data_IF_765091369103
#
_entry.id   IF_765091369103
#
_cell.length_a   1.000
_cell.length_b   1.000
_cell.length_c   1.000
_cell.angle_alpha   90.00
_cell.angle_beta   90.00
_cell.angle_gamma   90.00
#
_symmetry.space_group_name_H-M   'P 1'
#
loop_
_entity.id
_entity.type
_entity.pdbx_description
1 polymer ?
#
# COMPACT_ATOMS: atom_id res chain seq x y z
N UNK A 1 20.08 17.52 8.60
CA UNK A 1 20.95 16.23 9.59
C UNK A 1 20.37 15.16 9.25
N UNK A 2 20.81 13.98 9.08
CA UNK A 2 20.16 12.39 9.43
C UNK A 2 20.00 12.46 10.92
N UNK A 3 18.67 12.31 11.43
CA UNK A 3 18.17 11.58 12.87
C UNK A 3 19.50 10.75 14.00
N UNK A 4 19.94 11.47 14.66
CA UNK A 4 20.17 10.56 15.68
C UNK A 4 19.28 9.36 16.22
N UNK A 5 19.89 8.14 16.01
CA UNK A 5 18.56 7.63 16.71
C UNK A 5 19.61 5.92 17.59
N UNK A 6 18.81 5.57 18.78
CA UNK A 6 18.88 4.78 19.62
C UNK A 6 18.03 3.17 19.40
N UNK A 7 19.38 2.19 18.93
CA UNK A 7 18.58 0.60 18.65
C UNK A 7 19.22 0.03 19.81
N UNK A 8 18.52 -1.06 20.03
CA UNK A 8 18.33 -2.21 21.40
C UNK A 8 19.08 -3.14 20.12
N UNK A 9 19.25 -3.91 20.44
CA UNK A 9 20.11 -4.95 19.86
C UNK A 9 20.63 -6.54 21.01
N UNK A 10 19.46 -7.33 20.53
CA UNK A 10 20.18 -8.48 22.05
C UNK A 10 21.27 -9.11 22.01
N UNK A 11 21.70 -9.59 22.84
CA UNK A 11 22.69 -10.74 22.85
C UNK A 11 22.07 -11.95 22.80
N UNK A 12 23.65 -12.81 22.33
CA UNK A 12 23.67 -14.34 22.01
C UNK A 12 24.55 -14.89 22.89
N UNK A 13 25.39 -13.92 23.73
CA UNK A 13 26.45 -14.90 24.51
C UNK A 13 25.49 -14.57 25.80
N UNK A 14 24.30 -14.06 26.36
CA UNK A 14 23.41 -14.23 27.52
C UNK A 14 22.13 -13.94 26.83
N UNK A 15 21.21 -14.44 27.99
CA UNK A 15 19.80 -14.54 27.86
C UNK A 15 18.95 -13.22 28.42
N UNK A 16 18.22 -13.01 27.76
CA UNK A 16 17.67 -11.62 28.10
C UNK A 16 18.31 -10.18 27.96
N UNK A 17 19.86 -10.52 27.36
CA UNK A 17 20.52 -9.22 27.84
C UNK A 17 20.66 -8.29 26.42
N UNK A 18 20.82 -6.96 26.19
CA UNK A 18 21.10 -6.11 24.84
C UNK A 18 21.56 -5.33 24.88
N UNK A 19 22.70 -4.68 24.47
CA UNK A 19 22.99 -3.70 24.39
C UNK A 19 22.30 -2.63 23.76
N UNK A 20 22.80 -1.13 23.76
CA UNK A 20 22.17 -0.08 23.47
C UNK A 20 22.96 0.35 21.97
N UNK A 21 22.48 0.68 20.92
CA UNK A 21 23.67 1.58 20.20
C UNK A 21 22.74 2.97 19.52
N UNK A 22 23.71 3.78 20.04
CA UNK A 22 23.31 5.04 19.02
C UNK A 22 24.20 5.21 18.32
N UNK A 23 23.39 5.66 17.25
CA UNK A 23 23.93 5.91 15.86
C UNK A 23 23.79 7.42 15.15
N UNK A 24 24.74 7.86 15.55
CA UNK A 24 25.13 9.03 14.76
C UNK A 24 25.35 9.67 12.77
N UNK A 25 25.69 10.72 12.22
CA UNK A 25 25.91 10.98 10.84
C UNK A 25 27.21 11.31 11.60
N UNK A 26 28.26 11.12 10.64
CA UNK A 26 29.79 11.13 10.64
C UNK A 26 29.95 11.58 9.37
N UNK A 27 29.30 11.21 8.15
CA UNK A 27 30.20 11.36 6.94
C UNK A 27 29.08 12.31 6.30
N UNK A 28 29.17 12.23 4.66
CA UNK A 28 28.01 13.13 3.85
C UNK A 28 26.86 12.27 3.34
N UNK A 29 27.55 10.89 3.19
CA UNK A 29 26.42 9.63 2.89
C UNK A 29 25.70 9.41 4.12
N UNK A 30 24.33 8.43 3.61
CA UNK A 30 23.52 8.35 4.14
C UNK A 30 23.88 7.24 5.43
N UNK A 31 24.73 6.12 5.20
CA UNK A 31 25.34 5.16 5.44
C UNK A 31 26.75 5.71 6.25
N UNK A 32 27.19 6.70 6.41
CA UNK A 32 28.67 7.29 6.69
C UNK A 32 28.39 7.25 8.46
N UNK A 33 28.33 6.80 9.23
CA UNK A 33 27.68 6.30 10.63
C UNK A 33 29.01 6.38 11.77
N UNK A 34 28.79 7.16 12.92
CA UNK A 34 29.30 6.89 14.22
C UNK A 34 28.40 5.93 14.89
N UNK A 35 29.32 4.87 15.58
CA UNK A 35 28.27 4.49 16.37
C UNK A 35 28.91 4.63 17.50
N UNK A 36 28.11 4.40 19.10
CA UNK A 36 28.90 4.57 20.15
C UNK A 36 27.71 3.83 20.84
N UNK A 37 27.82 2.47 21.40
CA UNK A 37 27.36 1.18 22.27
C UNK A 37 27.75 1.45 23.68
N UNK A 38 26.71 0.65 24.25
CA UNK A 38 27.58 -0.11 25.78
C UNK A 38 26.26 -1.02 26.05
N UNK A 39 26.67 -1.63 26.83
CA UNK A 39 25.64 -3.19 27.83
C UNK A 39 25.49 -2.78 28.57
N UNK A 40 25.61 -1.19 29.23
CA UNK A 40 25.20 -1.15 30.75
C UNK A 40 26.62 -0.22 31.36
N UNK A 41 27.77 -1.39 31.05
CA UNK A 41 28.70 -0.77 31.63
C UNK A 41 30.12 0.11 31.14
N UNK A 42 30.60 -0.65 29.86
CA UNK A 42 31.66 0.30 29.14
C UNK A 42 30.74 1.09 28.10
N UNK A 43 31.74 2.04 27.70
CA UNK A 43 31.07 2.42 26.36
C UNK A 43 32.22 1.75 25.00
N UNK A 44 32.01 1.51 23.85
CA UNK A 44 32.11 0.59 22.78
C UNK A 44 32.34 1.96 21.46
N UNK A 45 33.11 1.91 21.04
CA UNK A 45 33.05 3.00 19.76
C UNK A 45 32.85 2.39 18.12
N UNK A 46 32.83 2.96 16.84
CA UNK A 46 33.12 2.06 16.05
C UNK A 46 32.77 2.85 14.79
N UNK A 47 32.69 2.96 13.50
CA UNK A 47 32.41 3.44 12.69
C UNK A 47 31.75 2.37 11.16
N UNK A 48 31.00 3.48 10.72
CA UNK A 48 30.57 2.78 9.00
C UNK A 48 30.69 3.84 8.32
N UNK A 49 31.53 3.54 7.16
CA UNK A 49 31.54 4.18 5.79
C UNK A 49 31.20 3.66 4.87
N UNK A 50 30.73 3.93 3.74
CA UNK A 50 29.97 3.53 2.71
C UNK A 50 31.15 3.22 1.81
N UNK A 51 32.51 3.52 1.70
CA UNK A 51 33.62 3.16 1.09
C UNK A 51 34.07 2.30 1.22
N UNK A 52 33.46 1.42 3.14
CA UNK A 52 34.20 0.17 3.51
C UNK A 52 33.14 -0.38 4.00
N UNK A 53 31.60 -0.43 3.16
CA UNK A 53 31.23 -1.46 3.66
C UNK A 53 31.05 -2.76 2.92
N UNK A 54 32.05 -3.04 1.98
CA UNK A 54 32.30 -4.17 1.35
C UNK A 54 32.95 -5.03 2.07
N UNK A 55 33.90 -4.54 3.16
CA UNK A 55 34.08 -5.26 4.02
C UNK A 55 33.87 -5.70 5.06
N UNK A 56 32.87 -5.22 5.47
CA UNK A 56 31.47 -5.42 6.64
C UNK A 56 30.80 -7.18 6.40
N UNK A 57 30.55 -6.88 4.77
CA UNK A 57 29.84 -7.98 4.59
C UNK A 57 30.81 -9.77 4.68
N UNK A 58 30.50 -10.72 5.21
CA UNK A 58 30.74 -11.80 5.32
C UNK A 58 31.48 -12.73 3.90
N UNK A 59 32.01 -13.17 4.14
CA UNK A 59 32.71 -13.82 2.65
C UNK A 59 31.88 -14.96 2.04
N UNK A 60 30.91 -15.33 2.40
CA UNK A 60 30.08 -16.44 2.10
C UNK A 60 28.78 -15.72 1.99
N UNK A 61 28.59 -13.95 2.02
CA UNK A 61 27.32 -13.24 1.24
C UNK A 61 27.81 -13.03 -0.32
N UNK A 62 26.57 -13.77 -1.08
CA UNK A 62 26.68 -13.40 -2.79
C UNK A 62 25.44 -12.27 -3.14
N UNK A 63 25.64 -11.69 -2.03
CA UNK A 63 24.26 -10.08 -2.98
C UNK A 63 25.18 -9.32 -3.06
N UNK A 64 24.90 -8.24 -3.98
CA UNK A 64 25.09 -7.06 -4.66
C UNK A 64 25.81 -5.95 -3.58
N UNK A 65 26.67 -5.21 -3.65
CA UNK A 65 26.98 -3.93 -3.09
C UNK A 65 26.05 -3.43 -2.06
N UNK A 66 24.87 -2.93 -3.16
CA UNK A 66 23.82 -1.42 -3.34
C UNK A 66 22.50 -2.88 -2.26
N UNK A 67 22.38 -3.87 -2.32
CA UNK A 67 21.58 -4.87 -1.23
C UNK A 67 22.15 -4.73 -0.05
N UNK A 68 23.42 -5.38 0.53
CA UNK A 68 24.30 -4.89 1.30
C UNK A 68 24.18 -3.46 1.76
N UNK A 69 24.20 -2.39 0.98
CA UNK A 69 23.92 -1.21 1.98
C UNK A 69 22.64 -1.04 1.57
N UNK A 70 21.61 -1.60 1.57
CA UNK A 70 19.83 -1.59 1.96
C UNK A 70 19.73 -2.23 2.95
N UNK A 71 20.76 -3.13 3.02
CA UNK A 71 20.72 -4.42 4.44
C UNK A 71 21.16 -3.14 6.07
N UNK A 72 22.14 -2.61 5.45
CA UNK A 72 22.93 -1.69 6.37
C UNK A 72 21.91 -0.53 6.76
N UNK A 73 21.37 -0.06 5.67
CA UNK A 73 20.31 1.14 5.95
C UNK A 73 19.27 0.81 6.85
N UNK A 74 18.72 -0.81 6.65
CA UNK A 74 17.40 -1.06 7.55
C UNK A 74 18.09 -1.08 8.75
N UNK A 75 18.84 -2.14 8.87
CA UNK A 75 19.18 -2.28 10.31
C UNK A 75 19.69 -1.47 11.21
N UNK A 76 20.85 -0.32 10.65
CA UNK A 76 20.40 1.56 11.17
C UNK A 76 19.37 1.85 11.22
N UNK A 77 18.15 1.17 10.57
CA UNK A 77 17.39 2.78 10.95
C UNK A 77 17.20 3.85 10.08
N UNK A 78 18.29 3.36 8.99
CA UNK A 78 18.88 5.41 8.38
C UNK A 78 17.31 5.04 7.18
N UNK A 79 16.89 4.30 6.44
CA UNK A 79 16.00 4.31 5.53
C UNK A 79 15.16 2.88 5.40
N UNK A 80 13.62 3.06 5.79
CA UNK A 80 12.84 1.71 6.23
C UNK A 80 12.97 1.06 4.94
N UNK A 81 12.56 2.60 3.82
CA UNK A 81 12.13 1.68 2.24
C UNK A 81 13.53 1.63 1.53
N UNK A 82 14.01 1.45 2.09
CA UNK A 82 15.43 1.45 1.51
C UNK A 82 15.75 -0.19 1.06
N UNK A 83 14.78 -1.25 1.14
CA UNK A 83 14.49 -2.57 0.41
C UNK A 83 13.62 -2.88 0.06
N UNK A 84 13.06 -2.94 -1.24
CA UNK A 84 12.15 -2.69 -2.01
C UNK A 84 11.51 -4.14 -1.53
N UNK A 85 11.73 -5.30 -0.99
CA UNK A 85 11.23 -6.88 -1.00
C UNK A 85 10.94 -7.02 0.39
N UNK A 86 9.71 -7.32 0.89
CA UNK A 86 9.26 -7.50 2.05
C UNK A 86 9.73 -8.66 2.64
N UNK A 87 10.02 -9.71 1.52
CA UNK A 87 10.54 -10.94 1.55
C UNK A 87 12.42 -10.96 2.00
N UNK A 88 12.84 -9.92 2.00
CA UNK A 88 14.81 -9.66 2.28
C UNK A 88 14.25 -9.16 4.34
N UNK A 89 13.30 -8.68 4.50
CA UNK A 89 13.19 -8.20 6.21
C UNK A 89 12.94 -9.21 6.82
N UNK A 90 12.33 -10.10 6.13
CA UNK A 90 11.49 -11.80 6.89
C UNK A 90 13.17 -12.31 7.13
N UNK A 91 12.93 -12.50 8.44
CA UNK A 91 14.23 -13.75 9.12
C UNK A 91 15.54 -12.92 9.58
N UNK A 92 15.61 -11.43 8.84
CA UNK A 92 16.73 -10.62 9.33
C UNK A 92 16.87 -10.50 10.77
N UNK A 93 18.07 -10.97 11.12
CA UNK A 93 18.43 -11.26 12.81
C UNK A 93 19.55 -9.95 13.05
N UNK A 94 19.63 -9.46 14.48
CA UNK A 94 20.61 -8.73 14.46
C UNK A 94 21.01 -8.57 15.82
N UNK A 95 21.98 -9.39 15.82
CA UNK A 95 22.61 -9.82 17.74
C UNK A 95 23.93 -9.44 18.08
N UNK A 96 23.98 -9.51 19.09
CA UNK A 96 25.75 -9.24 19.36
C UNK A 96 26.22 -10.25 20.52
N UNK A 97 27.48 -9.78 20.46
CA UNK A 97 28.15 -10.70 21.74
C UNK A 97 29.35 -10.30 21.80
N UNK A 98 29.57 -10.30 22.98
CA UNK A 98 30.44 -9.46 23.99
C UNK A 98 31.71 -10.14 24.39
N UNK A 99 32.92 -9.73 23.82
CA UNK A 99 34.41 -10.85 23.95
C UNK A 99 35.23 -9.91 24.38
N UNK A 100 36.05 -10.77 25.37
CA UNK A 100 37.26 -10.04 26.04
C UNK A 100 38.73 -10.75 24.61
N UNK A 101 39.53 -9.66 24.54
CA UNK A 101 40.44 -9.52 23.81
C UNK A 101 41.17 -10.55 24.13
N UNK A 102 41.94 -10.96 25.62
CA UNK A 102 42.77 -11.38 25.38
C UNK A 102 42.61 -13.06 26.22
N UNK A 103 41.41 -13.56 25.78
CA UNK A 103 41.01 -15.21 26.16
C UNK A 103 41.16 -15.43 27.05
N UNK A 104 41.48 -14.80 28.47
CA UNK A 104 40.91 -15.33 29.76
C UNK A 104 40.32 -14.18 30.44
N UNK A 105 39.47 -14.96 31.01
CA UNK A 105 37.73 -14.30 31.43
C UNK A 105 38.08 -13.72 32.88
N UNK A 106 39.22 -12.29 32.69
CA UNK A 106 39.59 -11.69 34.16
C UNK A 106 38.66 -10.79 33.22
N UNK A 107 38.37 -9.63 34.46
CA UNK A 107 37.68 -8.31 34.38
C UNK A 107 38.60 -7.36 33.95
N UNK A 108 39.39 -7.29 34.16
CA UNK A 108 40.85 -5.96 33.99
C UNK A 108 40.89 -5.91 32.66
N UNK A 109 40.59 -6.79 31.07
CA UNK A 109 40.84 -6.85 29.53
C UNK A 109 40.08 -5.76 28.90
N UNK A 110 40.79 -5.48 27.65
CA UNK A 110 39.80 -4.46 26.69
C UNK A 110 38.80 -5.96 26.03
N UNK A 111 37.63 -5.10 26.37
CA UNK A 111 36.22 -5.70 25.52
C UNK A 111 36.16 -4.91 24.44
N UNK A 112 35.67 -6.05 23.68
CA UNK A 112 35.25 -6.25 22.44
C UNK A 112 33.55 -6.24 22.12
N UNK A 113 32.74 -5.45 21.12
CA UNK A 113 31.33 -6.00 20.56
C UNK A 113 31.15 -6.15 19.64
N UNK A 114 30.85 -7.35 19.10
CA UNK A 114 30.61 -7.89 17.51
C UNK A 114 29.11 -8.01 17.42
N UNK A 115 28.53 -7.44 16.50
CA UNK A 115 27.58 -7.34 16.16
C UNK A 115 27.23 -8.32 14.94
N UNK A 116 26.33 -9.57 14.82
CA UNK A 116 26.34 -10.02 13.54
C UNK A 116 25.36 -9.85 13.03
N UNK A 117 25.01 -9.49 11.88
CA UNK A 117 23.91 -9.50 11.06
C UNK A 117 23.89 -11.15 10.15
N UNK A 118 22.67 -11.77 10.67
CA UNK A 118 22.36 -13.10 9.95
C UNK A 118 20.73 -12.94 9.47
N UNK A 119 20.88 -13.97 8.44
CA UNK A 119 19.16 -13.50 8.03
C UNK A 119 18.66 -15.31 7.89
N UNK A 120 17.48 -16.04 8.74
CA UNK A 120 17.26 -16.96 8.78
C UNK A 120 16.24 -17.48 7.43
N UNK A 121 16.55 -18.79 7.15
CA UNK A 121 15.83 -19.09 5.73
C UNK A 121 14.80 -19.95 6.40
N UNK A 122 13.55 -20.07 6.25
CA UNK A 122 12.76 -21.13 6.82
C UNK A 122 12.21 -22.24 5.69
N UNK A 123 12.98 -22.56 4.72
CA UNK A 123 12.62 -23.76 3.94
C UNK A 123 12.96 -24.86 4.62
N UNK A 124 12.01 -25.89 4.65
CA UNK A 124 11.72 -27.05 5.21
C UNK A 124 13.18 -28.02 5.16
N UNK A 125 14.29 -27.82 4.37
CA UNK A 125 15.40 -28.72 4.39
C UNK A 125 16.75 -27.47 5.16
N UNK A 126 17.00 -27.30 6.25
CA UNK A 126 18.43 -26.72 6.78
C UNK A 126 17.78 -25.72 7.05
N UNK A 127 18.39 -25.25 8.73
CA UNK A 127 18.23 -24.41 9.50
C UNK A 127 19.63 -23.79 9.19
N UNK A 128 19.21 -22.83 8.04
CA UNK A 128 20.63 -22.57 7.81
C UNK A 128 20.42 -20.24 8.43
N UNK A 129 21.59 -20.49 8.86
CA UNK A 129 21.44 -18.78 9.95
C UNK A 129 22.59 -18.77 9.14
N UNK A 130 22.01 -17.93 7.81
CA UNK A 130 23.06 -17.32 6.36
C UNK A 130 24.01 -16.15 7.64
N UNK A 131 24.62 -15.94 7.78
CA UNK A 131 25.73 -14.75 8.22
C UNK A 131 26.21 -14.08 7.30
N UNK A 132 25.41 -12.44 7.25
CA UNK A 132 25.19 -11.31 5.93
C UNK A 132 26.78 -10.89 6.31
N UNK A 133 27.23 -10.35 7.61
CA UNK A 133 28.19 -9.62 7.71
C UNK A 133 28.21 -9.40 9.43
N UNK A 134 29.54 -8.47 9.76
CA UNK A 134 29.78 -8.34 10.93
C UNK A 134 30.57 -7.10 11.24
N UNK A 135 29.98 -6.83 12.61
CA UNK A 135 30.89 -5.33 12.78
C UNK A 135 31.39 -5.32 14.20
N UNK A 136 32.71 -4.83 14.22
CA UNK A 136 33.30 -4.68 16.09
C UNK A 136 33.47 -3.45 16.18
N UNK A 137 32.65 -3.17 17.53
CA UNK A 137 32.82 -2.01 18.18
C UNK A 137 34.25 -2.23 19.31
N UNK A 138 35.46 -1.48 19.90
CA UNK A 138 36.08 -1.73 20.38
C UNK A 138 36.10 -0.55 21.96
N UNK A 139 36.12 -1.08 22.64
CA UNK A 139 35.78 0.03 24.23
C UNK A 139 36.77 0.50 24.03
N UNK A 140 36.20 1.77 24.37
CA UNK A 140 36.67 3.42 24.26
C UNK A 140 36.32 4.17 25.61
N UNK A 141 37.48 3.65 26.82
CA UNK A 141 36.76 4.49 28.33
C UNK A 141 37.18 5.73 28.53
N UNK A 142 37.54 6.69 26.98
CA UNK A 142 37.61 8.36 26.90
C UNK A 142 36.01 8.45 26.63
N UNK A 143 35.51 7.78 25.88
CA UNK A 143 33.93 8.11 25.68
C UNK A 143 33.08 7.85 26.70
N UNK A 144 32.23 8.88 26.89
CA UNK A 144 31.16 9.02 27.94
C UNK A 144 30.19 8.19 27.63
N UNK A 145 29.34 7.32 28.44
CA UNK A 145 28.29 7.02 28.47
C UNK A 145 26.98 8.11 28.52
N UNK A 146 26.01 8.86 27.53
CA UNK A 146 25.28 9.37 28.09
C UNK A 146 23.70 8.87 28.01
N UNK A 147 23.37 7.68 29.14
CA UNK A 147 22.33 7.20 29.03
C UNK A 147 20.79 8.37 28.69
N UNK A 148 20.82 9.01 29.83
CA UNK A 148 19.85 10.42 29.86
C UNK A 148 19.27 11.05 28.52
N UNK A 149 20.43 11.42 27.43
CA UNK A 149 20.29 11.73 26.07
C UNK A 149 19.90 10.73 25.26
N UNK A 150 20.18 9.57 25.10
CA UNK A 150 20.28 8.73 24.36
C UNK A 150 18.32 8.46 24.59
N UNK A 151 18.28 8.29 26.45
CA UNK A 151 17.03 7.93 26.68
C UNK A 151 15.50 9.41 25.75
N UNK A 152 16.07 10.32 26.04
CA UNK A 152 15.39 11.60 25.35
C UNK A 152 15.53 10.84 23.46
N UNK A 153 16.10 10.97 23.00
CA UNK A 153 16.07 10.26 22.05
C UNK A 153 15.52 9.30 21.27
N UNK A 154 15.00 8.45 21.96
CA UNK A 154 14.74 7.08 21.86
C UNK A 154 12.95 7.46 22.43
N UNK A 155 12.66 8.36 23.39
CA UNK A 155 11.17 8.88 23.48
C UNK A 155 11.19 9.33 22.36
N UNK A 156 11.83 10.68 22.21
CA UNK A 156 10.99 11.69 21.05
C UNK A 156 11.03 11.15 19.83
N UNK A 157 11.82 9.61 19.21
CA UNK A 157 11.40 8.48 17.96
C UNK A 157 10.38 8.45 18.11
N UNK A 158 9.93 7.57 19.68
CA UNK A 158 8.59 7.36 19.80
C UNK A 158 7.39 7.76 19.57
N UNK A 159 7.33 8.81 20.21
CA UNK A 159 6.54 9.72 20.03
C UNK A 159 6.24 10.38 18.30
N UNK A 160 6.91 10.34 17.85
CA UNK A 160 6.89 10.71 16.49
C UNK A 160 6.04 9.97 15.59
N UNK A 161 6.66 8.40 15.66
CA UNK A 161 5.92 7.72 15.34
C UNK A 161 4.65 7.02 15.82
N UNK A 162 4.21 7.83 16.96
CA UNK A 162 2.92 7.51 17.55
C UNK A 162 2.28 8.51 16.88
N UNK A 163 2.76 9.56 17.05
CA UNK A 163 1.56 10.88 16.18
C UNK A 163 1.87 10.42 14.57
N UNK A 164 2.72 9.89 13.75
CA UNK A 164 2.48 9.18 12.54
C UNK A 164 1.18 8.41 12.71
N UNK A 165 1.39 7.39 13.02
CA UNK A 165 0.45 6.31 13.31
C UNK A 165 -0.94 6.83 13.72
N UNK A 166 -0.99 8.04 14.96
CA UNK A 166 -2.38 8.48 15.01
C UNK A 166 -2.65 9.26 13.88
N UNK A 167 -2.20 10.24 12.54
CA UNK A 167 -2.27 10.31 11.62
C UNK A 167 -2.55 9.85 10.84
N UNK A 168 -2.76 8.71 10.21
CA UNK A 168 -2.68 7.69 9.74
C UNK A 168 -3.85 6.81 9.85
N UNK A 169 -3.95 6.96 11.17
CA UNK A 169 -5.42 5.93 11.54
C UNK A 169 -6.05 7.06 11.57
N UNK A 170 -6.37 8.07 11.64
CA UNK A 170 -7.50 9.33 11.22
C UNK A 170 -7.82 9.12 9.44
N UNK A 171 -6.52 9.43 9.20
CA UNK A 171 -6.70 9.39 7.54
C UNK A 171 -7.52 8.32 7.01
N UNK A 172 -7.18 6.83 7.68
CA UNK A 172 -7.76 5.62 7.03
C UNK A 172 -9.46 5.76 7.87
N UNK A 173 -9.93 6.26 8.51
CA UNK A 173 -11.40 6.60 9.37
C UNK A 173 -12.38 7.74 8.61
N UNK A 174 -11.39 8.37 7.60
CA UNK A 174 -11.77 9.08 7.05
C UNK A 174 -12.33 8.59 5.70
N UNK A 175 -11.50 7.49 5.10
CA UNK A 175 -11.40 7.16 3.51
C UNK A 175 -12.91 5.85 4.13
N UNK A 176 -12.42 5.40 5.40
CA UNK A 176 -13.55 3.86 5.38
C UNK A 176 -15.05 4.90 5.57
N UNK A 177 -15.42 5.84 6.19
CA UNK A 177 -16.15 6.75 6.26
C UNK A 177 -17.17 7.18 4.85
N UNK A 178 -15.70 7.48 4.04
CA UNK A 178 -15.98 8.02 2.83
C UNK A 178 -16.77 6.97 2.04
N UNK A 179 -16.06 5.32 2.28
CA UNK A 179 -16.17 4.11 1.33
C UNK A 179 -17.95 3.94 1.77
N UNK A 180 -18.09 3.98 3.21
CA UNK A 180 -19.43 3.31 3.67
C UNK A 180 -20.54 4.48 2.78
N UNK A 181 -20.13 5.88 2.99
CA UNK A 181 -20.93 6.82 2.37
C UNK A 181 -21.38 6.87 0.69
N UNK A 182 -20.21 6.55 0.10
CA UNK A 182 -20.41 5.88 -1.22
C UNK A 182 -20.95 4.68 -1.86
N UNK A 183 -20.79 3.63 -0.77
CA UNK A 183 -21.99 2.26 -0.64
C UNK A 183 -23.42 2.48 -0.18
N UNK A 184 -23.66 3.34 0.47
CA UNK A 184 -25.05 3.85 0.93
C UNK A 184 -25.35 4.60 0.12
N UNK A 185 -25.08 5.39 -1.25
CA UNK A 185 -25.37 6.33 -2.34
C UNK A 185 -26.06 5.14 -3.37
N UNK A 186 -24.51 4.13 -3.24
CA UNK A 186 -24.49 2.86 -4.23
C UNK A 186 -25.96 2.51 -4.25
N UNK A 187 -26.22 1.93 -3.30
CA UNK A 187 -27.94 1.14 -2.74
C UNK A 187 -29.23 2.03 -3.01
N UNK A 188 -28.98 3.50 -3.15
CA UNK A 188 -30.09 4.31 -2.64
C UNK A 188 -30.59 4.44 -4.34
N UNK A 189 -29.20 4.72 -5.32
CA UNK A 189 -29.68 4.70 -6.49
C UNK A 189 -29.90 3.61 -7.47
N UNK A 190 -29.60 2.69 -6.81
CA UNK A 190 -30.12 0.68 -7.47
C UNK A 190 -31.30 1.00 -6.94
N UNK A 191 -32.04 1.42 -5.74
CA UNK A 191 -33.02 1.31 -5.38
C UNK A 191 -33.91 1.95 -6.02
N UNK A 192 -33.92 3.73 -6.41
CA UNK A 192 -34.40 4.52 -7.16
C UNK A 192 -34.63 4.22 -8.87
N UNK A 193 -33.67 3.33 -9.13
CA UNK A 193 -33.33 3.08 -10.53
C UNK A 193 -34.31 1.69 -10.29
N UNK A 194 -34.27 0.70 -9.99
CA UNK A 194 -35.58 -0.42 -9.89
C UNK A 194 -37.05 0.01 -9.54
N UNK A 195 -36.64 0.79 -8.75
CA UNK A 195 -38.81 1.74 -8.20
C UNK A 195 -38.70 2.17 -9.98
N UNK A 196 -37.91 2.97 -10.80
CA UNK A 196 -38.34 4.02 -11.87
C UNK A 196 -38.36 2.71 -12.95
N UNK A 197 -37.53 1.83 -13.16
CA UNK A 197 -37.60 0.36 -13.86
C UNK A 197 -39.50 -0.03 -13.70
N UNK A 198 -39.99 -0.32 -12.84
CA UNK A 198 -41.09 -0.62 -11.87
C UNK A 198 -42.15 -0.04 -12.53
N UNK A 199 -41.92 1.41 -12.26
CA UNK A 199 -42.93 2.44 -12.87
C UNK A 199 -42.96 2.37 -13.93
N UNK A 200 -41.86 2.41 -15.08
CA UNK A 200 -41.91 2.42 -16.41
C UNK A 200 -42.72 1.32 -17.32
N UNK A 201 -42.44 0.10 -16.30
CA UNK A 201 -43.22 -1.19 -16.97
C UNK A 201 -44.55 -1.42 -16.17
N UNK A 202 -44.93 -0.89 -15.63
CA UNK A 202 -46.28 -0.45 -15.46
C UNK A 202 -47.48 0.63 -16.39
N UNK A 203 -46.21 1.74 -17.06
CA UNK A 203 -46.85 2.57 -17.60
C UNK A 203 -47.16 1.56 -19.00
N UNK A 204 -46.31 1.04 -19.49
CA UNK A 204 -46.46 0.91 -20.58
C UNK A 204 -47.42 -0.70 -20.50
N UNK A 205 -47.68 -1.59 -19.86
CA UNK A 205 -48.76 -2.62 -19.26
C UNK A 205 -50.09 -1.42 -19.72
N UNK A 206 -50.16 -0.34 -18.99
CA UNK A 206 -51.32 0.07 -19.03
C UNK A 206 -51.73 0.70 -20.59
N UNK A 207 -50.41 1.24 -21.10
CA UNK A 207 -50.63 1.59 -22.37
C UNK A 207 -50.83 0.50 -23.37
N UNK A 208 -50.56 -0.58 -23.61
CA UNK A 208 -50.66 -1.98 -23.79
C UNK A 208 -51.77 -2.05 -23.96
N UNK A 209 -52.85 -1.86 -22.46
CA UNK A 209 -54.15 -2.69 -22.62
C UNK A 209 -55.17 -1.87 -22.69
N UNK A 210 -54.59 -0.16 -22.99
CA UNK A 210 -55.85 0.90 -23.36
C UNK A 210 -55.51 0.65 -25.20
N UNK A 211 -54.44 0.44 -25.32
CA UNK A 211 -54.03 0.14 -27.42
C UNK A 211 -55.14 -1.37 -27.45
N UNK A 212 -55.06 -2.30 -26.69
CA UNK A 212 -55.59 -3.45 -26.52
C UNK A 212 -57.35 -3.24 -26.70
N UNK A 213 -57.36 -2.28 -25.77
CA UNK A 213 -59.15 -2.10 -26.19
C UNK A 213 -59.61 -1.17 -27.12
N UNK A 214 -58.67 -0.14 -27.51
CA UNK A 214 -58.98 0.25 -28.91
C UNK A 214 -59.45 -0.72 -29.92
N UNK A 215 -58.22 -1.45 -29.92
CA UNK A 215 -58.48 -2.29 -31.18
C UNK A 215 -59.46 -3.34 -31.48
N UNK A 216 -59.76 -4.12 -30.02
CA UNK A 216 -61.26 -4.71 -29.62
C UNK A 216 -62.41 -3.51 -29.75
N UNK A 217 -61.95 -2.54 -29.81
CA UNK A 217 -63.63 -1.64 -29.89
C UNK A 217 -63.74 -1.48 -31.46
N UNK A 218 -62.98 -1.77 -32.22
CA UNK A 218 -62.75 -0.92 -33.51
C UNK A 218 -63.10 -2.15 -34.25
N UNK A 219 -62.65 -3.40 -33.99
CA UNK A 219 -62.76 -4.53 -34.46
C UNK A 219 -64.14 -4.78 -34.34
N UNK A 220 -64.71 -4.62 -32.96
CA UNK A 220 -66.38 -5.07 -32.73
C UNK A 220 -67.01 -4.04 -34.00
N UNK A 221 -66.86 -2.24 -33.81
CA UNK A 221 -67.11 -1.68 -34.96
C UNK A 221 -67.28 -2.11 -36.65
N UNK A 222 -66.01 -2.37 -36.87
CA UNK A 222 -66.09 -2.87 -37.88
C UNK A 222 -67.05 -4.18 -38.71
N UNK A 223 -67.00 -5.32 -37.20
CA UNK A 223 -67.91 -6.31 -37.32
C UNK A 223 -69.49 -6.32 -37.75
N UNK A 224 -69.76 -5.39 -36.37
CA UNK A 224 -70.97 -4.94 -36.44
C UNK A 224 -71.79 -3.83 -37.54
N UNK A 225 -70.69 -2.65 -38.53
CA UNK A 225 -70.93 -2.15 -39.25
C UNK A 225 -71.51 -2.95 -40.39
N UNK A 226 -72.45 -3.22 -40.93
CA UNK A 226 -73.06 -3.69 -42.42
C UNK A 226 -71.99 -3.65 -43.24
N UNK A 227 -71.48 -3.76 -43.77
CA UNK A 227 -70.30 -3.71 -44.91
C UNK A 227 -71.44 -3.98 -46.22
N UNK A 228 -71.86 -2.82 -46.94
CA UNK A 228 -72.30 -3.12 -47.85
C UNK A 228 -71.67 -3.39 -49.34
N UNK A 229 -71.62 -4.87 -49.54
CA UNK A 229 -70.66 -5.22 -50.53
C UNK A 229 -70.29 -4.52 -52.03
N UNK A 230 -71.56 -3.57 -52.14
CA UNK A 230 -71.33 -2.70 -53.45
C UNK A 230 -70.41 -1.91 -53.16
N UNK A 231 -70.54 -0.50 -51.99
CA UNK A 231 -69.19 -0.16 -51.65
C UNK A 231 -67.77 -0.22 -51.17
N UNK A 232 -67.82 -1.75 -50.80
CA UNK A 232 -66.70 -2.25 -50.90
C UNK A 232 -65.92 -2.60 -51.95
N UNK A 233 -66.60 -3.15 -53.22
CA UNK A 233 -66.11 -3.33 -54.41
C UNK A 233 -66.04 -2.39 -55.21
N UNK A 234 -66.68 -0.93 -55.04
CA UNK A 234 -65.97 -0.11 -55.19
C UNK A 234 -64.98 1.07 -54.81
N UNK A 235 -64.71 1.13 -53.48
CA UNK A 235 -63.44 0.92 -53.01
C UNK A 235 -62.27 -0.02 -53.25
N UNK A 236 -61.95 -1.30 -53.24
CA UNK A 236 -60.97 -1.88 -53.72
C UNK A 236 -60.58 -1.41 -55.45
N UNK A 237 -61.48 -1.34 -55.92
CA UNK A 237 -61.54 -0.69 -57.39
C UNK A 237 -60.83 0.85 -57.45
N UNK A 238 -60.87 1.91 -56.44
CA UNK A 238 -60.04 2.80 -56.24
C UNK A 238 -58.67 2.40 -55.61
N UNK A 239 -58.49 1.48 -54.85
CA UNK A 239 -57.51 1.23 -54.39
C UNK A 239 -56.19 0.91 -55.27
N UNK A 240 -56.79 0.16 -56.34
CA UNK A 240 -55.87 -0.59 -56.76
C UNK A 240 -55.06 0.39 -57.79
N UNK A 241 -55.58 1.68 -57.89
CA UNK A 241 -54.90 2.29 -58.41
C UNK A 241 -53.62 3.44 -57.96
N UNK A 242 -53.69 3.56 -56.49
CA UNK A 242 -52.53 4.46 -55.56
C UNK A 242 -51.60 2.81 -55.33
N UNK A 243 -50.25 3.78 -56.18
CA UNK A 243 -49.13 3.67 -55.81
C UNK A 243 -48.70 3.61 -54.63
N UNK A 244 -47.69 2.52 -53.67
CA UNK A 244 -47.32 3.38 -51.74
C UNK A 244 -46.82 4.79 -52.53
N UNK A 245 -46.96 5.71 -51.54
CA UNK A 245 -46.25 7.12 -51.51
C UNK A 245 -45.02 6.73 -50.41
N UNK A 246 -43.73 6.78 -51.34
CA UNK A 246 -42.47 6.74 -50.75
C UNK A 246 -42.94 7.73 -49.02
N UNK A 247 -42.42 7.43 -48.43
CA UNK A 247 -42.23 8.37 -47.08
C UNK A 247 -40.97 9.45 -47.35
N UNK A 248 -41.44 11.02 -47.29
CA UNK A 248 -40.69 11.65 -47.89
C UNK A 248 -39.87 11.83 -46.70
N UNK A 249 -38.29 12.55 -46.94
CA UNK A 249 -37.34 12.19 -45.79
C UNK A 249 -37.51 13.26 -44.66
N UNK A 250 -37.79 13.34 -43.69
CA UNK A 250 -38.25 14.09 -42.10
C UNK A 250 -36.95 13.99 -42.03
N UNK A 251 -36.91 15.52 -41.64
CA UNK A 251 -35.75 16.42 -40.96
C UNK A 251 -34.12 15.58 -40.62
N UNK A 252 -33.05 15.47 -41.36
CA UNK A 252 -31.90 15.72 -40.40
C UNK A 252 -31.88 17.52 -39.70
N UNK A 253 -31.98 16.98 -38.51
CA UNK A 253 -31.46 18.32 -37.43
C UNK A 253 -30.90 17.25 -36.04
N UNK A 254 -30.02 16.94 -36.41
CA UNK A 254 -28.90 16.38 -34.93
C UNK A 254 -28.43 17.71 -34.78
N UNK A 255 -28.47 18.70 -33.73
CA UNK A 255 -27.47 19.53 -33.37
C UNK A 255 -26.23 18.72 -32.90
N UNK A 256 -25.01 19.28 -33.45
CA UNK A 256 -24.17 18.23 -32.39
C UNK A 256 -23.66 19.39 -30.84
N UNK A 257 -23.61 18.99 -30.11
CA UNK A 257 -22.89 20.00 -28.61
C UNK A 257 -21.75 19.97 -28.77
N UNK A 258 -21.13 21.22 -28.50
CA UNK A 258 -19.50 21.60 -28.78
C UNK A 258 -19.43 21.12 -27.43
N UNK A 259 -18.22 20.37 -27.36
CA UNK A 259 -17.65 19.78 -25.99
C UNK A 259 -16.84 21.14 -24.83
N UNK A 260 -16.37 21.01 -24.52
CA UNK A 260 -16.09 22.40 -23.04
C UNK A 260 -14.73 22.47 -23.62
N UNK A 261 -13.91 24.12 -23.43
CA UNK A 261 -12.51 23.87 -23.55
C UNK A 261 -12.02 23.32 -22.54
N UNK A 262 -10.99 22.84 -22.45
CA UNK A 262 -9.54 22.63 -21.80
C UNK A 262 -9.16 23.33 -21.25
N UNK A 263 -8.90 23.86 -20.24
CA UNK A 263 -8.31 24.75 -19.67
C UNK A 263 -6.91 24.58 -19.91
N UNK A 264 -5.73 24.49 -20.38
CA UNK A 264 -4.23 24.58 -19.76
C UNK A 264 -3.96 25.45 -18.99
#
# INVERSE_FOLDING_TARGET
>A
MAPERVLRIPRSDSLDEFILIKTSKSGKNKLDLSLVATEGENPYTGSIKTSQISKLRAKNYRGSDDEWAGILSYVFNQNQDAIESEDWTTGLETVAIVKSMDGEDDDEGDKEILITLRKRIDSITLILQQRLGSITLKQDDDQAIQLFDWTGIAVAQANDVSNEVFSLKAKYRDSESTISHLNAQLEELIQAKKEHDDQLIAKFAQLLNEKKLKIRNQQRLLATAKVDPAKVAELEAANTGKKPRKADASRKTKRKAQEPPINT
#
